data_IF_322118019004
#
_entry.id   IF_322118019004
#
_cell.length_a   1.000
_cell.length_b   1.000
_cell.length_c   1.000
_cell.angle_alpha   90.00
_cell.angle_beta   90.00
_cell.angle_gamma   90.00
#
_symmetry.space_group_name_H-M   'P 1'
#
loop_
_entity.id
_entity.type
_entity.pdbx_description
1 polymer ?
#
# COMPACT_ATOMS: atom_id res chain seq x y z
N UNK A 1 -2.54 -7.28 -9.12
CA UNK A 1 -3.07 -8.38 -10.06
C UNK A 1 -3.95 -8.87 -9.23
N UNK A 2 -5.43 -9.00 -10.03
CA UNK A 2 -6.43 -9.74 -9.30
C UNK A 2 -5.99 -11.27 -9.55
N UNK A 3 -5.57 -11.43 -10.59
CA UNK A 3 -5.50 -12.84 -10.53
C UNK A 3 -4.76 -13.64 -9.28
N UNK A 4 -3.35 -12.73 -9.42
CA UNK A 4 -2.42 -13.02 -8.35
C UNK A 4 -2.74 -13.32 -6.69
N UNK A 5 -3.90 -12.24 -6.67
CA UNK A 5 -4.55 -12.35 -5.20
C UNK A 5 -5.47 -12.97 -5.07
N UNK A 6 -6.36 -13.57 -6.01
CA UNK A 6 -7.54 -14.49 -5.87
C UNK A 6 -6.46 -15.61 -6.01
N UNK A 7 -5.48 -16.23 -6.78
CA UNK A 7 -4.58 -17.54 -6.42
C UNK A 7 -4.06 -17.37 -4.83
N UNK A 8 -3.99 -16.43 -4.42
CA UNK A 8 -3.06 -16.18 -3.20
C UNK A 8 -4.16 -16.56 -2.10
N UNK A 9 -5.10 -16.23 -1.99
CA UNK A 9 -6.48 -16.40 -1.43
C UNK A 9 -6.99 -17.61 -1.38
N UNK A 10 -6.89 -18.36 -2.09
CA UNK A 10 -7.58 -19.89 -2.62
C UNK A 10 -6.34 -20.52 -1.71
N UNK A 11 -4.81 -20.67 -1.93
CA UNK A 11 -3.78 -21.61 -1.50
C UNK A 11 -3.88 -21.28 -0.05
N UNK A 12 -3.75 -20.21 0.08
CA UNK A 12 -3.98 -19.85 2.17
C UNK A 12 -4.95 -20.57 2.37
N UNK A 13 -6.54 -20.32 1.75
CA UNK A 13 -7.37 -20.78 2.24
C UNK A 13 -7.49 -22.49 2.31
N UNK A 14 -6.46 -23.13 0.91
CA UNK A 14 -6.40 -24.79 1.35
C UNK A 14 -5.53 -24.77 2.40
N UNK A 15 -5.14 -24.17 2.41
CA UNK A 15 -3.66 -24.97 3.52
C UNK A 15 -4.55 -24.50 5.35
N UNK A 16 -5.17 -23.74 5.04
CA UNK A 16 -5.88 -24.00 6.66
C UNK A 16 -5.69 -22.59 7.23
N UNK A 17 -5.61 -21.80 6.28
CA UNK A 17 -5.18 -19.69 7.18
C UNK A 17 -7.00 -19.35 7.00
N UNK A 18 -7.32 -18.53 7.96
CA UNK A 18 -7.73 -17.68 7.99
C UNK A 18 -7.55 -16.38 7.22
N UNK A 19 -8.31 -15.85 6.21
CA UNK A 19 -8.17 -14.60 5.92
C UNK A 19 -9.19 -13.69 5.40
N UNK A 20 -8.11 -12.45 6.31
CA UNK A 20 -9.03 -11.13 5.94
C UNK A 20 -8.41 -10.23 4.59
N UNK A 21 -9.26 -10.10 3.80
CA UNK A 21 -9.08 -9.47 2.48
C UNK A 21 -9.42 -8.19 2.91
N UNK A 22 -8.33 -7.08 3.06
CA UNK A 22 -8.27 -5.64 2.91
C UNK A 22 -8.40 -4.97 2.38
N UNK A 23 -8.58 -5.03 1.04
CA UNK A 23 -8.97 -4.86 -0.23
C UNK A 23 -7.51 -4.43 -1.03
N UNK A 24 -7.45 -3.35 -1.88
CA UNK A 24 -6.56 -2.12 -2.34
C UNK A 24 -6.37 -1.34 -1.39
N UNK A 25 -5.30 -1.19 -0.59
CA UNK A 25 -4.65 -0.40 -0.26
C UNK A 25 -2.65 0.11 -0.05
N UNK A 26 -2.51 1.08 0.30
CA UNK A 26 -0.62 1.20 0.16
C UNK A 26 -0.54 0.25 1.02
N UNK A 27 0.86 0.06 1.04
CA UNK A 27 1.83 -0.92 2.03
C UNK A 27 2.15 -0.34 3.18
N UNK A 28 2.19 0.37 4.06
CA UNK A 28 1.78 0.62 5.03
C UNK A 28 0.60 0.42 5.80
N UNK A 29 -0.70 0.25 4.99
CA UNK A 29 -1.93 0.18 6.28
C UNK A 29 -1.74 -1.62 6.13
N UNK A 30 -0.78 -2.07 5.38
CA UNK A 30 -1.28 -3.92 5.44
C UNK A 30 -0.09 -3.78 6.52
N UNK A 31 1.00 -3.23 7.05
CA UNK A 31 1.36 -3.80 8.39
C UNK A 31 0.86 -3.28 9.62
N UNK A 32 -0.04 -1.66 8.77
CA UNK A 32 -0.91 -1.52 10.49
C UNK A 32 -2.25 -2.66 10.49
N UNK A 33 -2.68 -3.34 9.49
CA UNK A 33 -4.02 -4.30 9.42
C UNK A 33 -3.11 -5.24 10.39
N UNK A 34 -2.15 -5.55 10.21
CA UNK A 34 -1.33 -6.87 10.68
C UNK A 34 -1.63 -6.61 12.54
N UNK A 35 -0.75 -5.48 12.54
CA UNK A 35 -1.07 -5.32 14.61
C UNK A 35 -2.65 -4.97 14.50
N UNK A 36 -3.20 -4.17 14.14
CA UNK A 36 -4.55 -3.68 14.28
C UNK A 36 -5.72 -4.94 14.49
N UNK A 37 -5.50 -5.58 13.31
CA UNK A 37 -6.67 -6.81 13.63
C UNK A 37 -5.94 -8.36 14.67
N UNK A 38 -4.50 -7.79 15.23
CA UNK A 38 -4.24 -8.84 15.69
C UNK A 38 -3.61 -10.10 14.97
N UNK A 39 -3.60 -10.22 13.57
CA UNK A 39 -3.20 -11.08 12.93
C UNK A 39 -1.50 -11.42 13.08
N UNK A 40 -0.55 -10.61 12.66
CA UNK A 40 0.38 -10.47 12.70
C UNK A 40 1.57 -10.78 11.94
N UNK A 41 0.47 -11.69 11.10
CA UNK A 41 1.50 -11.85 9.18
C UNK A 41 0.32 -11.22 8.60
N UNK A 42 0.80 -10.74 7.07
CA UNK A 42 0.19 -10.39 6.26
C UNK A 42 1.06 -9.97 4.50
N UNK A 43 0.10 -10.34 3.49
CA UNK A 43 1.38 -10.13 2.36
C UNK A 43 0.39 -9.24 1.52
N UNK A 44 1.50 -8.18 0.91
CA UNK A 44 1.06 -7.53 -0.16
C UNK A 44 1.21 -7.73 -1.45
N UNK A 45 0.64 -8.18 -2.20
CA UNK A 45 0.97 -8.25 -3.81
C UNK A 45 1.02 -6.78 -4.68
N UNK A 46 1.94 -6.45 -5.07
CA UNK A 46 2.22 -5.28 -5.38
C UNK A 46 3.53 -5.37 -6.41
N UNK A 47 3.62 -4.27 -7.31
CA UNK A 47 4.63 -4.13 -8.27
C UNK A 47 5.48 -2.87 -7.88
N UNK A 48 5.29 -2.00 -6.74
CA UNK A 48 6.09 -1.25 -6.49
C UNK A 48 6.05 -0.19 -7.13
N UNK A 49 7.76 0.85 -8.00
CA UNK A 49 7.18 1.38 -8.81
C UNK A 49 7.45 0.61 -10.10
N UNK A 50 7.54 -0.21 -10.56
CA UNK A 50 8.04 -1.50 -11.41
C UNK A 50 6.40 -1.02 -12.81
N UNK A 51 7.12 -1.52 -13.48
CA UNK A 51 6.19 -1.38 -14.96
C UNK A 51 4.57 -2.44 -14.82
N UNK A 52 3.60 -2.05 -15.13
CA UNK A 52 2.25 -2.47 -14.71
C UNK A 52 1.98 -4.40 -14.76
N UNK A 53 3.00 -4.70 -15.79
CA UNK A 53 3.58 -6.34 -15.68
C UNK A 53 4.04 -6.80 -14.50
N UNK A 54 4.98 -6.25 -14.06
CA UNK A 54 5.74 -6.89 -12.69
C UNK A 54 4.56 -6.79 -11.92
N UNK A 55 4.50 -7.94 -10.98
CA UNK A 55 4.01 -8.15 -9.57
C UNK A 55 5.48 -8.68 -8.84
N UNK A 56 4.88 -8.41 -7.09
CA UNK A 56 5.90 -9.10 -6.11
C UNK A 56 5.32 -9.22 -5.10
N UNK A 57 5.90 -9.45 -3.90
CA UNK A 57 5.23 -10.46 -2.97
C UNK A 57 5.84 -9.26 -1.52
N UNK A 58 5.28 -8.53 -0.86
CA UNK A 58 5.64 -8.29 0.56
C UNK A 58 5.35 -9.11 1.30
N UNK A 59 6.35 -9.87 2.23
CA UNK A 59 5.60 -11.06 2.92
C UNK A 59 5.95 -10.37 4.60
N UNK A 60 4.66 -10.27 5.54
CA UNK A 60 5.02 -10.37 7.20
C UNK A 60 4.64 -11.68 7.46
N UNK A 61 5.72 -12.50 8.36
CA UNK A 61 4.93 -13.68 9.39
C UNK A 61 5.56 -13.19 11.02
N UNK A 62 4.25 -13.44 11.69
CA UNK A 62 4.54 -13.24 13.04
C UNK A 62 5.44 -11.79 13.23
N UNK A 63 4.92 -10.81 13.09
CA UNK A 63 5.56 -9.59 12.77
C UNK A 63 7.10 -9.48 12.50
N UNK A 64 7.69 -10.11 11.19
CA UNK A 64 8.68 -10.28 10.79
C UNK A 64 8.50 -9.82 9.03
N UNK A 65 9.32 -8.84 9.07
CA UNK A 65 8.91 -9.09 7.23
C UNK A 65 10.09 -9.78 6.60
N UNK A 66 9.34 -10.11 5.49
CA UNK A 66 10.80 -11.34 5.42
C UNK A 66 11.38 -11.32 4.18
N UNK A 67 12.99 -11.24 4.36
CA UNK A 67 14.00 -10.56 3.80
C UNK A 67 15.10 -11.40 3.15
N UNK A 68 15.97 -11.69 2.18
CA UNK A 68 17.30 -12.29 2.24
C UNK A 68 16.74 -13.88 2.46
N UNK A 69 17.67 -14.53 3.85
CA UNK A 69 17.54 -16.01 3.46
C UNK A 69 15.98 -16.27 3.88
N UNK A 70 15.38 -16.07 4.72
CA UNK A 70 14.53 -16.19 4.83
C UNK A 70 13.25 -16.15 4.13
N UNK A 71 13.41 -15.59 2.89
CA UNK A 71 12.92 -15.70 1.61
C UNK A 71 13.21 -16.79 0.68
N UNK A 72 14.66 -17.47 1.24
CA UNK A 72 15.24 -18.49 0.35
C UNK A 72 14.72 -19.71 0.96
N UNK A 73 14.73 -19.82 2.20
CA UNK A 73 13.69 -20.92 2.79
C UNK A 73 12.12 -21.39 2.52
N UNK A 74 11.89 -19.99 2.41
CA UNK A 74 10.20 -20.64 1.41
C UNK A 74 10.36 -21.26 0.03
N UNK A 75 11.06 -20.71 -0.48
CA UNK A 75 11.37 -21.66 -1.72
C UNK A 75 11.97 -23.24 -1.76
N UNK A 76 12.71 -23.06 -0.98
CA UNK A 76 13.04 -24.29 -0.51
C UNK A 76 11.88 -25.35 -0.05
N UNK A 77 11.44 -24.81 1.11
CA UNK A 77 10.16 -25.44 1.28
C UNK A 77 9.14 -25.68 0.24
N UNK A 78 8.88 -24.88 -0.66
CA UNK A 78 8.45 -25.65 -1.93
C UNK A 78 8.63 -26.48 -3.00
N UNK A 79 10.21 -26.29 -3.13
CA UNK A 79 11.03 -27.18 -3.58
C UNK A 79 10.62 -28.45 -3.10
N UNK A 80 10.85 -28.80 -1.75
CA UNK A 80 10.79 -29.97 -0.85
C UNK A 80 9.37 -30.60 -1.07
N UNK A 81 8.19 -29.81 -1.47
CA UNK A 81 7.19 -30.12 -1.29
C UNK A 81 6.48 -29.98 0.13
N UNK A 82 7.36 -29.52 0.94
CA UNK A 82 7.02 -29.28 2.72
C UNK A 82 5.48 -28.30 2.72
N UNK A 83 4.45 -28.73 2.15
CA UNK A 83 3.43 -27.80 2.25
C UNK A 83 1.90 -28.46 3.20
N UNK A 84 1.44 -28.34 4.16
CA UNK A 84 0.08 -27.86 4.78
C UNK A 84 -1.23 -27.86 4.16
N UNK A 85 -1.85 -29.00 4.42
CA UNK A 85 -3.02 -28.74 3.58
C UNK A 85 -4.11 -28.81 5.44
N UNK A 86 -5.33 -27.75 4.54
CA UNK A 86 -6.37 -27.21 6.05
C UNK A 86 -7.22 -26.62 5.37
N UNK A 87 -8.29 -26.40 5.30
CA UNK A 87 -9.75 -25.23 5.57
C UNK A 87 -9.69 -23.83 6.07
N UNK A 88 -9.58 -23.04 5.15
CA UNK A 88 -9.69 -22.15 6.13
C UNK A 88 -11.08 -21.34 5.49
N UNK A 89 -11.59 -19.82 5.70
CA UNK A 89 -12.20 -18.66 5.56
C UNK A 89 -11.56 -17.66 4.95
N UNK A 90 -12.43 -17.05 4.33
CA UNK A 90 -11.77 -15.58 3.91
C UNK A 90 -12.97 -14.63 4.20
N UNK A 91 -12.42 -13.52 4.91
CA UNK A 91 -13.87 -12.28 5.23
C UNK A 91 -13.33 -11.22 4.39
N UNK A 92 -13.92 -10.04 4.23
CA UNK A 92 -13.37 -8.41 4.06
C UNK A 92 -13.75 -8.11 4.76
N UNK A 93 -12.70 -6.84 4.94
CA UNK A 93 -12.57 -5.98 6.29
C UNK A 93 -12.06 -4.31 5.28
N UNK A 94 -12.82 -3.18 5.35
CA UNK A 94 -12.28 -1.64 5.53
C UNK A 94 -11.39 -1.60 6.56
N UNK A 95 -10.36 -1.18 6.49
CA UNK A 95 -9.11 -0.57 7.42
C UNK A 95 -8.91 0.37 7.40
N UNK A 96 -9.40 0.89 6.09
CA UNK A 96 -9.19 2.66 5.70
C UNK A 96 -9.32 3.82 6.91
N UNK A 97 -10.68 3.49 7.53
CA UNK A 97 -11.40 4.42 8.44
C UNK A 97 -10.36 4.58 10.00
N UNK A 98 -9.81 3.18 10.41
CA UNK A 98 -9.19 3.27 11.37
C UNK A 98 -7.88 3.30 11.27
N UNK A 99 -7.00 3.46 10.33
CA UNK A 99 -5.67 3.65 9.41
C UNK A 99 -5.90 5.44 9.64
N UNK A 100 -6.60 5.86 9.37
CA UNK A 100 -6.62 7.20 9.37
C UNK A 100 -7.22 7.78 10.85
N UNK A 101 -8.04 7.36 11.64
CA UNK A 101 -8.29 7.82 12.93
C UNK A 101 -6.87 7.45 14.26
N UNK A 102 -6.12 6.75 13.53
CA UNK A 102 -4.93 6.40 14.45
C UNK A 102 -3.95 7.14 13.61
N UNK A 103 -3.43 7.55 12.67
CA UNK A 103 -2.76 8.56 12.57
C UNK A 103 -2.97 9.87 13.21
N UNK A 104 -4.31 10.78 12.85
CA UNK A 104 -5.30 12.08 13.30
C UNK A 104 -4.94 11.75 14.90
N UNK A 105 -4.89 10.61 15.29
CA UNK A 105 -4.80 10.56 16.93
C UNK A 105 -2.84 10.76 17.42
N UNK A 106 -2.30 10.58 16.63
CA UNK A 106 -0.48 10.53 16.77
C UNK A 106 -0.08 12.14 16.21
N UNK A 107 -1.02 12.43 15.32
CA UNK A 107 0.07 13.64 14.32
C UNK A 107 -0.93 15.10 14.36
N UNK A 108 0.09 15.73 14.58
CA UNK A 108 -0.94 17.17 14.68
C UNK A 108 0.06 18.33 14.15
N UNK A 109 -0.33 18.88 12.91
CA UNK A 109 -0.06 19.81 12.12
C UNK A 109 -0.09 21.23 12.94
N UNK A 110 1.24 21.50 13.39
CA UNK A 110 1.06 23.00 14.09
C UNK A 110 0.87 23.98 13.61
N UNK A 111 0.36 24.65 12.31
CA UNK A 111 -0.43 25.47 11.36
C UNK A 111 -0.85 24.60 10.38
N UNK A 112 -1.90 25.32 10.25
CA UNK A 112 -2.30 24.75 8.68
C UNK A 112 -1.41 25.13 7.01
N UNK A 113 -1.25 24.08 6.73
CA UNK A 113 -0.58 23.89 5.10
C UNK A 113 -1.02 24.03 3.88
N UNK A 114 -0.58 24.83 2.97
CA UNK A 114 -0.80 24.22 1.99
C UNK A 114 0.06 23.03 1.23
N UNK A 115 -0.64 22.21 1.04
CA UNK A 115 0.15 20.69 0.05
C UNK A 115 -0.46 20.53 -1.23
N UNK A 116 0.56 20.22 -1.83
CA UNK A 116 0.38 19.77 -3.31
C UNK A 116 0.64 18.63 -2.98
N UNK A 117 -0.05 17.12 -3.49
CA UNK A 117 -0.06 15.60 -3.22
C UNK A 117 -0.02 14.83 -5.18
N UNK A 118 0.94 14.56 -5.06
CA UNK A 118 1.04 13.80 -6.48
C UNK A 118 1.00 12.21 -6.08
N UNK A 119 -0.13 11.77 -6.36
CA UNK A 119 -0.06 10.21 -6.35
C UNK A 119 0.35 9.07 -7.17
N UNK A 120 0.78 9.79 -8.29
CA UNK A 120 0.66 8.92 -9.95
C UNK A 120 0.11 7.86 -10.36
N UNK A 121 -1.17 8.56 -9.98
CA UNK A 121 -2.55 7.42 -10.36
C UNK A 121 -2.33 6.11 -9.34
N UNK A 122 -1.19 6.46 -8.13
CA UNK A 122 -1.21 5.23 -7.56
C UNK A 122 -2.67 5.32 -6.56
N UNK A 123 -2.22 4.27 -5.56
CA UNK A 123 -3.61 3.42 -4.83
C UNK A 123 -3.01 4.46 -3.35
N UNK A 124 -1.78 5.52 -3.03
CA UNK A 124 -1.81 5.94 -2.46
C UNK A 124 -3.34 7.37 -2.39
N UNK A 125 -3.62 7.52 -3.91
CA UNK A 125 -4.56 8.71 -3.98
C UNK A 125 -6.05 8.32 -3.64
N UNK A 126 -6.36 7.09 -3.16
CA UNK A 126 -7.55 6.59 -2.45
C UNK A 126 -7.35 7.09 -0.63
N UNK A 127 -5.86 7.79 -0.67
CA UNK A 127 -6.43 7.96 1.04
C UNK A 127 -5.61 9.46 1.52
N UNK A 128 -4.23 9.86 1.11
CA UNK A 128 -3.58 10.42 1.04
C UNK A 128 -4.66 11.85 1.08
N UNK A 129 -5.05 12.35 0.32
CA UNK A 129 -5.44 13.42 -0.04
C UNK A 129 -6.87 13.63 1.17
N UNK A 130 -7.36 13.11 1.64
CA UNK A 130 -8.59 13.30 2.48
C UNK A 130 -7.32 13.30 3.97
N UNK A 131 -6.87 12.13 4.42
CA UNK A 131 -5.70 12.00 5.44
C UNK A 131 -5.12 13.41 5.70
N UNK A 132 -5.06 13.84 4.74
CA UNK A 132 -4.05 15.38 4.67
C UNK A 132 -4.89 16.64 4.87
N UNK A 133 -6.13 16.25 4.54
CA UNK A 133 -7.62 17.40 4.66
C UNK A 133 -7.84 17.19 5.98
N UNK A 134 -7.94 15.74 6.94
CA UNK A 134 -8.27 15.50 8.34
C UNK A 134 -7.34 16.16 8.81
N UNK A 135 -6.02 16.07 8.98
CA UNK A 135 -5.01 17.01 9.64
C UNK A 135 -4.84 18.41 9.36
N UNK A 136 -5.75 18.86 8.68
CA UNK A 136 -5.82 20.45 8.52
C UNK A 136 -5.40 21.49 7.41
N UNK A 137 -4.19 20.10 6.50
CA UNK A 137 -3.56 20.73 5.48
C UNK A 137 -5.31 21.23 4.23
N UNK A 138 -4.67 22.62 3.50
CA UNK A 138 -5.26 22.95 1.96
C UNK A 138 -4.57 21.58 1.10
N UNK A 139 -5.37 20.89 0.37
CA UNK A 139 -4.67 20.00 -0.25
C UNK A 139 -5.17 20.51 -1.71
N UNK A 140 -4.25 20.29 -2.66
CA UNK A 140 -4.10 20.53 -3.76
C UNK A 140 -3.71 18.81 -4.62
N UNK A 141 -4.70 18.32 -5.60
CA UNK A 141 -4.98 17.06 -6.01
C UNK A 141 -3.96 16.81 -7.59
N UNK A 142 -2.94 16.12 -7.82
CA UNK A 142 -2.45 15.75 -9.24
C UNK A 142 -2.11 14.38 -8.70
N UNK A 143 -3.12 13.50 -9.95
CA UNK A 143 -2.98 12.46 -10.40
C UNK A 143 -3.16 11.25 -9.00
N UNK A 144 -4.52 11.65 -8.39
CA UNK A 144 -5.18 10.70 -7.22
C UNK A 144 -6.15 10.38 -7.77
N UNK A 145 -6.39 10.10 -8.93
CA UNK A 145 -7.18 8.54 -9.66
C UNK A 145 -6.34 7.91 -9.62
N UNK A 146 -6.75 6.58 -8.70
CA UNK A 146 -6.13 5.17 -9.01
C UNK A 146 -6.06 4.69 -10.19
N UNK A 147 -5.07 4.41 -11.01
CA UNK A 147 -5.11 3.65 -12.66
C UNK A 147 -4.00 2.95 -12.67
N UNK A 148 -4.00 1.61 -12.98
CA UNK A 148 -2.61 0.81 -12.54
C UNK A 148 -2.26 0.97 -14.27
N UNK A 149 -2.64 1.88 -14.98
CA UNK A 149 -1.84 2.19 -16.44
C UNK A 149 -0.60 3.03 -16.34
N UNK A 150 -0.99 4.05 -15.21
CA UNK A 150 -0.13 5.39 -14.89
C UNK A 150 -0.08 6.16 -15.98
N UNK A 151 -1.10 6.89 -16.57
CA UNK A 151 -1.50 7.49 -17.83
C UNK A 151 -0.69 9.08 -17.85
N UNK A 152 0.01 9.11 -16.40
CA UNK A 152 0.37 10.82 -16.49
C UNK A 152 2.11 10.57 -16.15
N UNK A 153 2.34 9.73 -15.57
CA UNK A 153 3.76 9.52 -15.82
C UNK A 153 4.14 8.62 -14.69
N UNK A 154 5.37 7.62 -14.62
CA UNK A 154 5.62 6.47 -14.05
C UNK A 154 6.01 7.17 -12.66
N UNK A 155 4.99 6.23 -11.79
CA UNK A 155 5.21 6.28 -10.45
C UNK A 155 6.71 6.25 -9.49
N UNK A 156 7.72 6.82 -10.13
CA UNK A 156 8.60 6.42 -9.53
C UNK A 156 9.60 8.01 -9.06
N UNK A 157 9.35 8.18 -7.74
CA UNK A 157 9.78 9.40 -7.28
C UNK A 157 11.53 9.88 -7.53
N UNK A 158 12.08 8.97 -7.40
CA UNK A 158 13.58 9.24 -7.72
C UNK A 158 13.90 10.01 -9.11
N UNK A 159 13.51 10.24 -10.24
CA UNK A 159 13.55 10.50 -11.39
C UNK A 159 12.72 12.26 -11.10
N UNK A 160 13.99 13.30 -11.84
CA UNK A 160 13.46 14.38 -12.00
C UNK A 160 11.97 14.83 -13.15
N UNK A 161 12.43 13.99 -13.87
CA UNK A 161 11.40 14.15 -15.45
C UNK A 161 9.61 13.30 -14.57
N UNK A 162 9.48 12.85 -13.77
CA UNK A 162 8.10 12.46 -13.05
C UNK A 162 8.00 13.30 -11.95
N UNK A 163 8.46 14.27 -12.07
CA UNK A 163 8.44 15.25 -10.85
C UNK A 163 8.26 17.26 -11.43
N UNK A 164 7.84 17.19 -12.69
CA UNK A 164 8.28 18.61 -13.36
C UNK A 164 6.51 18.87 -13.05
N UNK A 165 5.31 18.39 -12.96
CA UNK A 165 4.26 18.76 -13.27
C UNK A 165 4.09 19.34 -11.82
N UNK A 166 4.70 18.77 -10.36
CA UNK A 166 4.83 19.30 -9.30
C UNK A 166 6.02 20.81 -9.19
N UNK A 167 7.10 20.45 -9.44
CA UNK A 167 7.47 22.09 -9.46
C UNK A 167 6.83 23.03 -10.06
N UNK A 168 6.13 22.86 -11.31
CA UNK A 168 5.55 24.17 -11.98
C UNK A 168 4.15 24.60 -10.70
N UNK A 169 3.84 23.46 -10.16
CA UNK A 169 2.25 23.71 -9.30
C UNK A 169 3.09 24.58 -7.94
N UNK A 170 3.86 24.35 -7.65
CA UNK A 170 4.77 24.91 -6.32
C UNK A 170 5.34 26.31 -6.99
N UNK A 171 5.78 26.40 -8.10
CA UNK A 171 6.01 27.87 -8.56
C UNK A 171 4.84 29.05 -8.67
N UNK A 172 3.97 28.19 -8.55
CA UNK A 172 2.25 29.14 -8.63
C UNK A 172 2.10 29.21 -7.85
N UNK A 173 2.09 28.26 -6.61
CA UNK A 173 1.33 28.12 -5.40
C UNK A 173 2.32 28.56 -4.24
N UNK A 174 2.91 29.79 -4.09
CA UNK A 174 3.57 29.87 -3.64
C UNK A 174 3.61 29.76 -1.72
N UNK A 175 4.27 29.20 -0.97
CA UNK A 175 4.06 28.50 0.19
C UNK A 175 3.52 27.05 0.26
N UNK A 176 3.29 26.54 -0.70
CA UNK A 176 2.81 24.70 -0.91
C UNK A 176 4.10 24.21 -0.41
N UNK A 177 3.38 22.88 -0.07
CA UNK A 177 4.33 21.52 0.61
C UNK A 177 4.50 20.82 -0.68
N UNK A 178 5.28 19.78 -1.07
CA UNK A 178 4.88 18.73 -2.05
C UNK A 178 5.22 17.35 -1.43
N UNK A 179 4.16 16.98 -1.88
CA UNK A 179 4.30 15.25 -1.14
C UNK A 179 4.29 14.83 -2.50
#
# INVERSE_FOLDING_TARGET
SPRIKATLIKALMESGRDIIDIGQVPTPMMYFATRHLNCRSGVMVTGSHNPPDYNGLKIMIDGETLSGDSIQHLRERIEEGNLISGQGAVESMNVVPDYIERIRSDVHVGQPMKVVVDCGNGVAGAVAPQLLRDLGCEVTELYCEVDGNFPNHHPDPSKPENLEDRGFLVHVLPSSVVI
#
